data_IF_999931683700
#
_entry.id   IF_999931683700
#
_cell.length_a   1.000
_cell.length_b   1.000
_cell.length_c   1.000
_cell.angle_alpha   90.00
_cell.angle_beta   90.00
_cell.angle_gamma   90.00
#
_symmetry.space_group_name_H-M   'P 1'
#
loop_
_entity.id
_entity.type
_entity.pdbx_description
1 polymer ?
#
# COMPACT_ATOMS: atom_id res chain seq x y z
N UNK A 1 -26.98 -38.64 34.77
CA UNK A 1 -27.08 -37.49 33.29
C UNK A 1 -26.56 -38.40 31.85
N UNK A 2 -26.48 -39.70 32.64
CA UNK A 2 -26.98 -40.73 31.23
C UNK A 2 -27.88 -40.27 30.60
N UNK A 3 -29.00 -40.31 31.16
CA UNK A 3 -30.19 -39.79 30.75
C UNK A 3 -30.47 -38.71 29.73
N UNK A 4 -29.40 -38.18 30.05
CA UNK A 4 -30.02 -36.22 29.17
C UNK A 4 -28.96 -36.32 27.72
N UNK A 5 -27.78 -38.04 28.00
CA UNK A 5 -27.54 -38.32 26.29
C UNK A 5 -28.04 -39.26 25.60
N UNK A 6 -28.79 -39.71 26.12
CA UNK A 6 -29.29 -41.03 25.43
C UNK A 6 -30.97 -40.19 24.52
N UNK A 7 -31.50 -39.33 25.50
CA UNK A 7 -32.03 -38.32 24.62
C UNK A 7 -31.89 -37.24 23.47
N UNK A 8 -30.02 -36.97 23.63
CA UNK A 8 -29.67 -35.92 22.54
C UNK A 8 -29.23 -36.75 21.30
N UNK A 9 -29.23 -37.96 21.88
CA UNK A 9 -28.86 -38.97 20.58
C UNK A 9 -30.21 -39.04 19.81
N UNK A 10 -31.13 -39.61 20.25
CA UNK A 10 -32.35 -40.44 19.66
C UNK A 10 -33.24 -39.07 19.21
N UNK A 11 -32.49 -37.76 19.46
CA UNK A 11 -33.32 -36.43 19.05
C UNK A 11 -32.32 -36.14 17.57
N UNK A 12 -31.51 -36.52 17.73
CA UNK A 12 -29.91 -36.11 16.59
C UNK A 12 -30.48 -37.16 15.37
N UNK A 13 -30.97 -38.54 15.74
CA UNK A 13 -31.04 -39.39 15.04
C UNK A 13 -32.48 -39.31 14.54
N UNK A 14 -33.57 -38.71 14.70
CA UNK A 14 -34.81 -38.17 14.45
C UNK A 14 -35.13 -36.97 13.18
N UNK A 15 -34.24 -36.09 13.70
CA UNK A 15 -33.59 -35.29 12.73
C UNK A 15 -33.34 -34.98 11.89
N UNK A 16 -32.07 -36.53 11.76
CA UNK A 16 -31.35 -37.08 10.44
C UNK A 16 -32.44 -37.36 9.92
N UNK A 17 -33.40 -38.43 10.12
CA UNK A 17 -33.69 -38.96 9.17
C UNK A 17 -34.92 -37.88 8.56
N UNK A 18 -35.98 -36.84 9.49
CA UNK A 18 -36.16 -35.93 8.61
C UNK A 18 -35.82 -34.70 7.40
N UNK A 19 -34.70 -34.78 7.73
CA UNK A 19 -33.67 -33.88 6.92
C UNK A 19 -33.24 -35.24 5.47
N UNK A 20 -33.36 -36.35 5.97
CA UNK A 20 -33.44 -37.31 4.75
C UNK A 20 -34.28 -37.45 4.18
N UNK A 21 -35.28 -37.84 4.70
CA UNK A 21 -37.23 -37.57 3.94
C UNK A 21 -37.17 -36.06 3.35
N UNK A 22 -36.55 -35.04 3.36
CA UNK A 22 -36.96 -34.11 2.80
C UNK A 22 -36.01 -33.63 2.03
N UNK A 23 -34.99 -34.15 1.38
CA UNK A 23 -33.81 -33.87 1.24
C UNK A 23 -33.66 -32.49 0.12
N UNK A 24 -34.99 -32.07 -0.72
CA UNK A 24 -35.13 -30.82 -1.56
C UNK A 24 -34.97 -29.67 -0.66
N UNK A 25 -36.17 -29.89 0.42
CA UNK A 25 -36.22 -28.99 1.10
C UNK A 25 -34.69 -28.22 1.94
N UNK A 26 -34.57 -29.20 2.79
CA UNK A 26 -32.87 -29.27 3.66
C UNK A 26 -31.72 -28.64 2.59
N UNK A 27 -31.26 -29.25 1.18
CA UNK A 27 -30.69 -28.79 0.06
C UNK A 27 -30.75 -27.35 0.19
N UNK A 28 -32.06 -26.90 -0.27
CA UNK A 28 -32.27 -25.74 -0.93
C UNK A 28 -31.99 -24.35 0.40
N UNK A 29 -32.17 -25.23 1.89
CA UNK A 29 -31.78 -24.23 2.65
C UNK A 29 -30.69 -24.20 3.52
N UNK A 30 -29.96 -24.75 3.19
CA UNK A 30 -28.35 -25.18 3.63
C UNK A 30 -27.39 -24.62 2.60
N UNK A 31 -27.82 -24.89 0.72
CA UNK A 31 -27.54 -23.91 0.17
C UNK A 31 -27.57 -22.37 -0.44
N UNK A 32 -28.90 -21.99 0.49
CA UNK A 32 -29.30 -20.47 0.85
C UNK A 32 -28.15 -19.85 1.75
N UNK A 33 -28.02 -20.90 2.74
CA UNK A 33 -27.18 -20.39 4.08
C UNK A 33 -25.71 -20.13 3.51
N UNK A 34 -25.38 -21.48 2.76
CA UNK A 34 -23.84 -21.48 2.16
C UNK A 34 -23.75 -20.17 1.42
N UNK A 35 -24.62 -19.79 0.49
CA UNK A 35 -24.37 -18.58 -0.27
C UNK A 35 -24.04 -17.34 -0.11
N UNK A 36 -25.07 -17.28 1.41
CA UNK A 36 -25.16 -16.22 1.95
C UNK A 36 -23.62 -15.75 2.86
N UNK A 37 -23.23 -16.68 3.41
CA UNK A 37 -22.00 -16.32 4.62
C UNK A 37 -20.60 -16.87 3.53
N UNK A 38 -21.23 -17.06 2.61
CA UNK A 38 -19.96 -17.02 2.02
C UNK A 38 -19.49 -15.98 1.24
N UNK A 39 -20.47 -15.31 0.61
CA UNK A 39 -20.38 -13.71 0.27
C UNK A 39 -20.31 -12.80 1.29
N UNK A 40 -20.68 -12.98 2.35
CA UNK A 40 -20.73 -11.82 3.78
C UNK A 40 -18.82 -12.12 4.02
N UNK A 41 -18.55 -13.38 3.37
CA UNK A 41 -17.28 -13.87 4.40
C UNK A 41 -15.99 -13.33 3.16
N UNK A 42 -16.62 -13.02 1.71
CA UNK A 42 -15.59 -12.84 0.89
C UNK A 42 -15.49 -11.22 0.62
N UNK A 43 -17.09 -10.40 0.82
CA UNK A 43 -16.77 -9.02 0.67
C UNK A 43 -16.06 -8.58 1.83
N UNK A 44 -16.38 -8.90 3.01
CA UNK A 44 -15.50 -8.72 4.51
C UNK A 44 -13.88 -8.90 4.18
N UNK A 45 -13.44 -10.12 3.53
CA UNK A 45 -12.00 -10.36 3.48
C UNK A 45 -11.57 -9.22 2.58
N UNK A 46 -12.16 -8.96 1.48
CA UNK A 46 -11.88 -8.09 0.12
C UNK A 46 -11.77 -6.40 1.08
N UNK A 47 -12.57 -6.18 1.81
CA UNK A 47 -12.48 -4.63 2.29
C UNK A 47 -11.64 -4.62 3.49
N UNK A 48 -11.12 -5.43 4.31
CA UNK A 48 -10.37 -5.64 4.99
C UNK A 48 -8.81 -5.60 4.61
N UNK A 49 -8.52 -6.60 3.44
CA UNK A 49 -6.99 -6.67 2.88
C UNK A 49 -7.19 -5.26 1.78
N UNK A 50 -8.16 -4.45 1.27
CA UNK A 50 -7.96 -3.42 1.26
C UNK A 50 -7.76 -2.30 1.82
N UNK A 51 -8.33 -2.15 2.80
CA UNK A 51 -8.46 -1.15 4.49
C UNK A 51 -6.32 -1.34 4.29
N UNK A 52 -5.95 -2.59 4.37
CA UNK A 52 -4.70 -2.66 5.19
C UNK A 52 -4.14 -2.29 4.09
N UNK A 53 -4.06 -2.59 2.76
CA UNK A 53 -2.83 -2.24 1.68
C UNK A 53 -3.63 -0.93 1.02
N UNK A 54 -4.40 0.21 1.36
CA UNK A 54 -4.13 1.27 1.78
C UNK A 54 -3.34 1.80 2.30
N UNK A 55 -3.56 1.66 3.77
CA UNK A 55 -2.56 1.85 4.86
C UNK A 55 -1.08 1.23 4.60
N UNK A 56 -0.77 0.53 4.19
CA UNK A 56 0.61 0.32 3.82
C UNK A 56 1.05 1.27 2.42
N UNK A 57 0.72 1.52 1.80
CA UNK A 57 0.28 2.63 0.26
C UNK A 57 0.93 4.11 1.36
N UNK A 58 0.10 4.88 2.04
CA UNK A 58 -0.13 5.39 2.78
C UNK A 58 0.88 5.74 4.03
N UNK A 59 1.48 4.54 4.04
CA UNK A 59 2.93 4.66 5.00
C UNK A 59 4.35 4.47 4.39
N UNK A 60 4.09 4.06 3.14
CA UNK A 60 5.05 3.72 2.35
C UNK A 60 5.49 5.24 1.82
N UNK A 61 4.51 6.29 1.78
CA UNK A 61 4.43 7.72 1.03
C UNK A 61 4.96 8.42 2.29
N UNK A 62 5.14 7.59 3.93
CA UNK A 62 5.59 8.48 4.87
C UNK A 62 4.72 9.84 4.91
N UNK A 63 3.63 9.61 6.18
CA UNK A 63 2.20 10.58 6.35
C UNK A 63 3.32 11.96 6.95
N UNK A 64 4.75 11.69 7.41
CA UNK A 64 5.04 12.65 8.36
C UNK A 64 6.61 13.33 7.09
N UNK A 65 6.37 13.05 5.59
CA UNK A 65 7.41 13.06 4.85
C UNK A 65 6.69 14.75 3.89
N UNK A 66 7.59 15.40 4.43
CA UNK A 66 7.85 16.48 3.08
C UNK A 66 9.29 16.74 2.35
N UNK A 67 8.55 16.76 1.18
CA UNK A 67 9.11 16.59 -0.04
C UNK A 67 9.70 18.69 0.01
N UNK A 68 11.02 18.84 -0.70
CA UNK A 68 11.36 20.36 -0.70
C UNK A 68 12.58 20.31 -2.31
N UNK A 69 11.51 21.15 -3.20
CA UNK A 69 12.34 20.86 -4.70
C UNK A 69 12.24 22.65 -4.73
N UNK A 70 13.34 22.86 -5.77
CA UNK A 70 13.44 24.40 -6.29
C UNK A 70 12.47 24.53 -7.41
N UNK A 71 11.88 23.11 -8.12
CA UNK A 71 11.24 24.00 -9.49
C UNK A 71 9.49 22.74 -8.84
N UNK A 72 8.61 23.41 -9.33
CA UNK A 72 7.45 22.96 -8.95
C UNK A 72 7.34 21.53 -9.45
N UNK A 73 7.11 20.41 -8.82
CA UNK A 73 7.16 19.09 -9.17
C UNK A 73 5.42 18.94 -9.93
N UNK A 74 5.11 19.13 -10.84
CA UNK A 74 3.38 18.13 -11.10
C UNK A 74 3.16 18.41 -13.04
N UNK A 75 2.22 19.15 -12.74
CA UNK A 75 1.97 19.47 -14.60
C UNK A 75 3.00 19.97 -15.20
N UNK A 76 3.39 19.66 -16.48
CA UNK A 76 3.71 20.08 -17.38
C UNK A 76 3.88 21.75 -17.44
N UNK A 77 4.57 22.53 -17.03
CA UNK A 77 4.42 24.11 -16.91
C UNK A 77 5.71 24.84 -17.56
N UNK A 78 5.12 26.14 -18.12
CA UNK A 78 6.52 27.09 -18.63
C UNK A 78 6.98 27.77 -17.36
N UNK A 79 8.04 26.87 -17.38
CA UNK A 79 9.08 27.80 -15.94
C UNK A 79 9.51 29.28 -16.36
N UNK A 80 8.51 30.02 -14.92
CA UNK A 80 8.57 31.08 -15.05
C UNK A 80 10.00 31.76 -15.11
N UNK A 81 9.87 32.94 -14.79
CA UNK A 81 11.53 33.70 -14.93
C UNK A 81 12.64 33.37 -13.40
N UNK A 82 11.48 33.84 -12.26
CA UNK A 82 11.20 33.38 -11.29
C UNK A 82 11.78 31.72 -10.73
N UNK A 83 10.86 31.25 -11.32
CA UNK A 83 11.47 29.54 -10.89
C UNK A 83 12.93 29.45 -11.39
N UNK A 84 13.44 30.09 -12.37
CA UNK A 84 14.56 29.80 -13.56
C UNK A 84 15.80 30.43 -12.71
N UNK A 85 15.41 31.60 -11.93
CA UNK A 85 16.40 32.17 -11.27
C UNK A 85 16.30 31.93 -9.69
N UNK A 86 15.67 30.87 -9.32
CA UNK A 86 15.93 30.55 -7.80
C UNK A 86 16.87 29.86 -7.70
N UNK A 87 17.79 30.04 -6.60
CA UNK A 87 19.17 29.94 -6.40
C UNK A 87 19.12 28.00 -6.09
N UNK A 88 19.67 27.72 -6.21
CA UNK A 88 19.66 25.92 -5.91
C UNK A 88 19.97 25.62 -4.56
N UNK A 89 19.45 24.60 -4.56
CA UNK A 89 19.31 23.84 -3.12
C UNK A 89 20.45 23.50 -2.75
N UNK A 90 21.35 24.06 -1.55
CA UNK A 90 22.53 23.14 -1.14
C UNK A 90 22.69 22.44 0.04
N UNK A 91 23.40 21.81 0.29
CA UNK A 91 23.85 20.75 1.13
C UNK A 91 23.77 21.84 2.69
N UNK A 92 23.88 22.87 2.74
CA UNK A 92 23.70 23.95 3.76
C UNK A 92 22.42 24.50 4.25
N UNK A 93 21.30 23.96 3.24
CA UNK A 93 20.10 24.73 3.59
C UNK A 93 19.47 23.12 4.37
N UNK A 94 20.16 21.73 3.99
CA UNK A 94 19.43 20.99 4.75
C UNK A 94 20.03 21.19 5.64
N UNK A 95 21.27 20.87 6.41
CA UNK A 95 22.21 21.45 7.89
C UNK A 95 21.37 22.52 8.70
N UNK A 96 20.87 23.52 8.03
CA UNK A 96 19.99 25.00 8.60
C UNK A 96 18.87 24.29 9.01
N UNK A 97 17.91 23.53 7.84
CA UNK A 97 16.58 23.05 8.68
C UNK A 97 16.88 22.06 9.60
N UNK A 98 18.02 21.10 9.52
CA UNK A 98 17.96 20.10 10.66
C UNK A 98 18.34 21.00 11.74
N UNK A 99 19.61 21.58 12.31
CA UNK A 99 19.42 22.69 13.37
C UNK A 99 18.63 23.48 13.98
N UNK A 100 18.34 23.81 12.82
CA UNK A 100 16.66 25.15 13.12
C UNK A 100 15.24 25.18 13.57
N UNK A 101 14.93 23.70 13.10
CA UNK A 101 13.74 23.55 12.71
C UNK A 101 13.11 22.18 14.07
N UNK A 102 12.90 22.54 15.08
CA UNK A 102 12.51 21.33 15.82
C UNK A 102 11.79 20.17 15.57
N UNK A 103 10.53 20.71 14.87
CA UNK A 103 9.63 19.75 13.90
C UNK A 103 9.96 19.13 13.33
N UNK A 104 11.45 18.95 12.51
CA UNK A 104 12.20 17.97 11.38
C UNK A 104 12.94 17.33 12.57
N UNK A 105 12.15 15.74 12.71
CA UNK A 105 13.23 14.72 13.53
C UNK A 105 14.58 14.13 12.70
N UNK A 106 14.20 14.48 11.50
CA UNK A 106 15.28 13.88 10.52
C UNK A 106 15.19 14.73 8.86
N UNK A 107 16.37 15.20 8.53
CA UNK A 107 16.76 15.69 7.34
C UNK A 107 17.55 14.69 6.58
N UNK A 108 17.19 14.19 5.13
CA UNK A 108 18.05 13.83 4.44
C UNK A 108 17.94 14.67 2.94
N UNK A 109 19.62 14.69 2.22
CA UNK A 109 19.60 15.01 1.36
C UNK A 109 19.16 14.04 0.03
N UNK A 110 18.36 14.12 -0.61
CA UNK A 110 18.16 13.61 -1.62
C UNK A 110 18.80 13.82 -3.08
N UNK A 111 19.72 13.02 -4.02
CA UNK A 111 19.81 13.51 -5.48
C UNK A 111 19.01 12.96 -6.21
N UNK A 112 18.43 13.61 -7.00
CA UNK A 112 17.16 12.85 -8.35
C UNK A 112 18.40 13.51 -9.52
N UNK A 113 18.67 12.02 -9.67
CA UNK A 113 19.30 12.50 -11.25
C UNK A 113 18.16 12.52 -12.35
N UNK A 114 17.09 11.77 -12.13
CA UNK A 114 16.67 11.89 -13.41
C UNK A 114 15.63 13.11 -13.04
N UNK A 115 15.74 13.93 -12.39
CA UNK A 115 15.18 15.13 -12.34
C UNK A 115 16.18 16.27 -13.60
N UNK A 116 16.84 15.38 -14.17
CA UNK A 116 17.45 16.08 -15.46
C UNK A 116 16.96 15.86 -16.84
N UNK A 117 15.96 14.90 -16.48
CA UNK A 117 14.53 15.32 -17.43
C UNK A 117 13.84 17.01 -17.91
N UNK A 118 14.78 18.37 -16.92
CA UNK A 118 14.09 18.72 -17.21
C UNK A 118 15.35 19.61 -18.33
N UNK A 119 16.03 18.41 -18.84
CA UNK A 119 16.41 18.18 -20.11
C UNK A 119 17.95 18.03 -20.85
N UNK A 120 18.78 17.42 -19.87
CA UNK A 120 20.17 17.71 -20.47
C UNK A 120 21.07 16.59 -20.02
N UNK A 121 20.97 15.56 -19.31
CA UNK A 121 21.39 14.50 -18.53
C UNK A 121 21.42 13.28 -19.48
N UNK A 122 22.80 12.45 -20.10
CA UNK A 122 22.74 11.45 -20.76
C UNK A 122 22.08 10.29 -19.68
N UNK A 123 21.27 9.53 -20.57
CA UNK A 123 20.41 8.04 -19.60
C UNK A 123 21.66 7.28 -19.09
N UNK A 124 21.55 6.78 -18.16
CA UNK A 124 22.83 5.76 -17.78
C UNK A 124 22.00 4.28 -17.60
N UNK A 125 23.30 3.94 -18.07
CA UNK A 125 23.14 2.21 -18.18
C UNK A 125 23.94 1.65 -16.92
N UNK A 126 23.17 1.28 -16.03
CA UNK A 126 23.25 0.10 -14.97
C UNK A 126 23.56 -1.07 -15.30
N UNK A 127 24.91 -1.79 -15.71
CA UNK A 127 24.94 -3.51 -15.56
C UNK A 127 25.47 -3.78 -14.51
N UNK A 128 24.29 -5.18 -14.61
CA UNK A 128 24.57 -6.16 -13.64
C UNK A 128 24.56 -7.30 -14.03
N UNK A 129 25.51 -8.57 -13.61
CA UNK A 129 25.11 -9.57 -14.13
C UNK A 129 25.23 -10.04 -14.95
N UNK A 130 25.52 -8.79 -16.14
CA UNK A 130 25.79 -9.47 -17.47
C UNK A 130 24.46 -9.19 -18.28
N UNK A 131 23.11 -8.46 -17.72
CA UNK A 131 22.17 -7.52 -17.82
C UNK A 131 22.21 -6.38 -17.85
N UNK A 132 21.97 -5.40 -19.04
CA UNK A 132 22.21 -3.93 -19.18
C UNK A 132 20.57 -3.34 -18.88
N UNK A 133 20.81 -2.80 -17.85
CA UNK A 133 19.37 -1.46 -17.57
C UNK A 133 19.79 -0.20 -18.05
N UNK A 134 19.13 -0.31 -19.41
CA UNK A 134 18.82 1.33 -20.17
C UNK A 134 18.25 1.90 -18.64
N UNK A 135 18.51 3.53 -18.68
CA UNK A 135 18.02 4.65 -17.93
C UNK A 135 17.82 3.93 -16.38
N UNK A 136 18.63 3.70 -15.70
CA UNK A 136 19.04 3.37 -14.20
C UNK A 136 18.47 4.61 -13.47
N UNK A 137 17.02 4.59 -12.74
CA UNK A 137 16.86 5.32 -11.54
C UNK A 137 17.49 5.27 -10.45
N UNK A 138 18.34 6.42 -10.28
CA UNK A 138 19.73 6.07 -8.78
C UNK A 138 18.88 7.45 -8.47
N UNK A 139 18.38 7.10 -6.83
CA UNK A 139 18.28 7.91 -5.85
C UNK A 139 19.31 7.61 -4.70
N UNK A 140 20.20 8.57 -5.31
CA UNK A 140 21.36 9.00 -3.45
C UNK A 140 20.77 9.78 -2.22
N UNK A 141 20.80 9.00 -1.29
CA UNK A 141 20.29 10.09 0.29
C UNK A 141 21.24 9.37 0.67
N UNK A 142 21.73 11.05 1.77
CA UNK A 142 22.48 10.78 2.90
C UNK A 142 22.44 10.03 3.50
N UNK A 143 22.95 9.11 4.63
CA UNK A 143 22.85 7.98 5.52
C UNK A 143 21.74 9.17 6.67
N UNK A 144 21.44 8.83 7.53
CA UNK A 144 20.39 9.32 8.70
C UNK A 144 21.34 9.35 9.68
#
# INVERSE_FOLDING_TARGET
>A
MVMRRQHVGENLLLALDTLRTHKFRSFLTLLGVLIGTTTVIAVASIITGLDQQLVDMAEQWGTRLLWVYKLQLGTPHRLTREERLRKPLTFEDARAIKEECPAAETVAVAIFRQLGEFGQLPPITARYKGQDMLDAELLGVTPN
#
